data_IF_952763913921
#
_entry.id   IF_952763913921
#
_cell.length_a   1.000
_cell.length_b   1.000
_cell.length_c   1.000
_cell.angle_alpha   90.00
_cell.angle_beta   90.00
_cell.angle_gamma   90.00
#
_symmetry.space_group_name_H-M   'P 1'
#
loop_
_entity.id
_entity.type
_entity.pdbx_description
1 polymer ?
#
# COMPACT_ATOMS: atom_id res chain seq x y z
N UNK A 1 -12.61 -37.87 0.04
CA UNK A 1 -12.36 -36.51 0.85
C UNK A 1 -13.51 -35.68 -0.40
N UNK A 2 -14.81 -35.54 0.34
CA UNK A 2 -15.37 -34.18 -0.71
C UNK A 2 -14.70 -32.81 0.20
N UNK A 3 -14.44 -32.19 -0.97
CA UNK A 3 -13.45 -30.58 -1.09
C UNK A 3 -14.91 -29.83 -1.20
N UNK A 4 -14.85 -28.56 -0.03
CA UNK A 4 -16.28 -27.54 -0.29
C UNK A 4 -15.32 -26.43 -0.77
N UNK A 5 -15.57 -25.75 -1.68
CA UNK A 5 -15.28 -24.72 -2.14
C UNK A 5 -15.49 -23.61 -2.36
N UNK A 6 -15.99 -22.25 -1.31
CA UNK A 6 -16.54 -21.14 -0.95
C UNK A 6 -16.72 -20.70 -2.53
N UNK A 7 -17.81 -19.89 -2.76
CA UNK A 7 -18.39 -18.88 -4.09
C UNK A 7 -18.56 -17.70 -3.17
N UNK A 8 -18.37 -17.27 -2.03
CA UNK A 8 -19.05 -16.36 -1.66
C UNK A 8 -19.12 -15.81 0.02
N UNK A 9 -18.56 -14.69 0.20
CA UNK A 9 -18.67 -14.75 1.51
C UNK A 9 -20.41 -14.81 2.62
N UNK A 10 -20.57 -15.63 3.66
CA UNK A 10 -21.58 -15.79 4.34
C UNK A 10 -21.60 -16.96 5.10
N UNK A 11 -22.37 -16.87 5.99
CA UNK A 11 -22.90 -18.15 6.78
C UNK A 11 -23.89 -19.28 6.09
N UNK A 12 -23.64 -20.13 6.28
CA UNK A 12 -24.31 -22.09 5.78
C UNK A 12 -24.29 -22.88 7.10
N UNK A 13 -25.23 -23.69 6.61
CA UNK A 13 -25.18 -24.97 7.32
C UNK A 13 -25.06 -25.93 6.22
N UNK A 14 -24.23 -26.96 6.81
CA UNK A 14 -23.07 -28.52 6.30
C UNK A 14 -24.33 -29.30 6.70
N UNK A 15 -24.95 -30.05 5.80
CA UNK A 15 -25.64 -31.22 6.20
C UNK A 15 -25.10 -32.34 5.39
N UNK A 16 -24.43 -33.15 6.36
CA UNK A 16 -24.01 -34.52 6.19
C UNK A 16 -24.68 -35.80 6.37
N UNK A 17 -25.44 -36.52 5.23
CA UNK A 17 -26.09 -37.62 5.49
C UNK A 17 -25.71 -38.54 5.13
N UNK A 18 -25.88 -39.75 5.41
CA UNK A 18 -25.95 -41.20 5.31
C UNK A 18 -26.80 -41.46 4.19
N UNK A 19 -26.54 -42.58 3.29
CA UNK A 19 -27.17 -42.80 1.96
C UNK A 19 -28.81 -43.38 2.64
N UNK A 20 -28.70 -43.98 3.54
CA UNK A 20 -30.21 -44.78 4.37
C UNK A 20 -30.72 -44.15 4.99
N UNK A 21 -29.98 -42.17 5.67
CA UNK A 21 -31.00 -41.35 6.04
C UNK A 21 -30.60 -41.79 7.77
N UNK A 22 -29.87 -42.41 8.19
CA UNK A 22 -29.65 -42.68 9.77
C UNK A 22 -28.82 -41.64 10.65
N UNK A 23 -27.94 -41.14 9.67
CA UNK A 23 -26.66 -40.53 10.36
C UNK A 23 -26.91 -38.90 9.97
N UNK A 24 -26.52 -37.78 10.43
CA UNK A 24 -26.86 -36.82 9.87
C UNK A 24 -25.92 -35.49 10.74
N UNK A 25 -25.46 -35.08 10.48
CA UNK A 25 -24.34 -34.81 10.77
C UNK A 25 -24.41 -32.54 10.54
N UNK A 26 -24.59 -31.79 10.95
CA UNK A 26 -24.71 -30.55 10.43
C UNK A 26 -23.04 -29.83 11.37
N UNK A 27 -22.50 -28.48 10.13
CA UNK A 27 -22.02 -27.69 10.87
C UNK A 27 -22.10 -26.48 10.14
N UNK A 28 -22.00 -25.62 11.05
CA UNK A 28 -21.86 -24.12 10.46
C UNK A 28 -20.84 -23.93 10.27
N UNK A 29 -20.77 -23.02 8.60
CA UNK A 29 -19.16 -22.78 8.21
C UNK A 29 -19.67 -21.57 7.66
N UNK A 30 -18.23 -20.69 8.20
CA UNK A 30 -19.00 -19.07 8.38
C UNK A 30 -17.38 -18.69 7.32
N UNK A 31 -18.28 -18.44 5.37
CA UNK A 31 -16.80 -18.20 5.07
C UNK A 31 -16.66 -16.40 5.46
N UNK A 32 -15.37 -16.05 5.36
CA UNK A 32 -14.70 -14.65 5.63
C UNK A 32 -14.10 -14.06 4.79
N UNK A 33 -14.67 -12.46 3.97
CA UNK A 33 -13.19 -12.38 3.02
C UNK A 33 -11.78 -12.32 3.80
N UNK A 34 -10.90 -12.56 3.11
CA UNK A 34 -9.98 -12.63 4.04
C UNK A 34 -8.95 -11.35 3.08
N UNK A 35 -8.88 -9.60 3.97
CA UNK A 35 -8.16 -8.85 3.29
C UNK A 35 -7.15 -8.78 2.98
N UNK A 36 -6.82 -7.95 1.65
CA UNK A 36 -5.74 -7.92 0.93
C UNK A 36 -4.94 -7.10 1.19
N UNK A 37 -3.66 -6.93 1.82
CA UNK A 37 -2.25 -6.46 1.90
C UNK A 37 -1.03 -6.99 0.75
N UNK A 38 -1.30 -5.19 -0.08
CA UNK A 38 0.21 -4.82 -0.81
C UNK A 38 1.73 -4.34 -0.26
N UNK A 39 2.26 -4.76 -0.21
CA UNK A 39 3.44 -3.65 -0.02
C UNK A 39 3.91 -3.36 -1.32
N UNK A 40 4.73 -2.02 -0.86
CA UNK A 40 5.45 -1.53 -2.45
C UNK A 40 6.42 -0.91 -2.23
N UNK A 41 7.61 -1.42 -2.43
CA UNK A 41 8.90 -0.65 -2.25
C UNK A 41 9.00 0.25 -3.61
N UNK A 42 9.79 1.06 -3.81
CA UNK A 42 10.31 2.42 -4.34
C UNK A 42 11.56 2.71 -4.50
N UNK A 43 12.03 2.03 -5.33
CA UNK A 43 13.44 2.34 -5.71
C UNK A 43 14.08 1.61 -6.64
N UNK A 44 15.57 1.32 -6.98
CA UNK A 44 16.84 0.59 -7.47
C UNK A 44 16.94 -0.88 -6.63
N UNK A 45 16.75 -0.85 -5.56
CA UNK A 45 17.11 -2.18 -5.35
C UNK A 45 15.80 -2.88 -4.62
N UNK A 46 15.90 -4.02 -5.47
CA UNK A 46 14.54 -5.34 -4.91
C UNK A 46 14.38 -5.66 -3.09
N UNK A 47 13.58 -5.71 -2.77
CA UNK A 47 12.86 -5.96 -1.67
C UNK A 47 12.49 -7.45 -2.12
N UNK A 48 12.68 -8.49 -1.09
CA UNK A 48 12.21 -10.28 -1.39
C UNK A 48 10.74 -9.65 -1.17
N UNK A 49 10.16 -10.84 -1.91
CA UNK A 49 8.69 -11.32 -1.92
C UNK A 49 8.01 -11.04 -0.32
N UNK A 50 6.89 -10.35 0.04
CA UNK A 50 5.97 -10.13 -0.95
C UNK A 50 5.85 -9.02 -1.69
N UNK A 51 7.11 -7.91 -1.46
CA UNK A 51 6.93 -6.53 -2.26
C UNK A 51 7.22 -6.32 -3.34
N UNK A 52 6.24 -5.40 -4.25
CA UNK A 52 5.81 -5.24 -5.54
C UNK A 52 7.08 -4.22 -5.28
N UNK A 53 8.22 -4.21 -6.44
CA UNK A 53 9.21 -3.72 -6.47
C UNK A 53 8.83 -2.84 -7.69
N UNK A 54 8.77 -1.20 -7.77
CA UNK A 54 8.62 -0.45 -8.28
C UNK A 54 10.07 0.80 -8.71
N UNK A 55 10.46 0.00 -9.58
CA UNK A 55 12.36 0.40 -9.48
C UNK A 55 12.20 1.91 -9.96
N UNK A 56 11.66 2.05 -10.41
CA UNK A 56 12.17 3.90 -11.17
C UNK A 56 10.01 4.53 -11.72
N UNK A 57 10.11 5.73 -11.44
CA UNK A 57 9.17 6.76 -11.23
C UNK A 57 9.06 6.64 -12.80
N UNK A 58 9.81 6.45 -13.79
CA UNK A 58 9.81 6.46 -15.22
C UNK A 58 9.04 5.45 -15.77
N UNK A 59 9.23 4.41 -14.95
CA UNK A 59 8.60 3.16 -15.94
C UNK A 59 6.98 3.01 -16.13
N UNK A 60 6.54 1.82 -16.61
CA UNK A 60 5.36 1.30 -16.56
C UNK A 60 4.84 1.52 -15.35
N UNK A 61 3.53 1.56 -14.65
CA UNK A 61 2.78 1.29 -13.44
C UNK A 61 2.79 -0.06 -13.00
N UNK A 62 3.06 -0.39 -12.25
CA UNK A 62 2.67 -2.03 -11.68
C UNK A 62 1.46 -2.33 -11.85
N UNK A 63 0.45 -3.46 -12.27
CA UNK A 63 -0.56 -4.02 -12.12
C UNK A 63 -0.74 -5.60 -11.57
N UNK A 64 -1.79 -5.63 -11.03
CA UNK A 64 -2.18 -7.14 -10.47
C UNK A 64 -0.76 -7.20 -9.33
N UNK A 65 -0.72 -6.82 -8.67
CA UNK A 65 0.60 -6.48 -7.57
C UNK A 65 -0.14 -7.65 -6.41
N UNK A 66 1.14 -7.99 -6.27
CA UNK A 66 0.97 -9.06 -5.11
C UNK A 66 0.67 -9.06 -3.89
N UNK A 67 -0.52 -9.61 -2.91
CA UNK A 67 -0.71 -9.33 -1.70
C UNK A 67 0.35 -10.53 -0.88
N UNK A 68 0.31 -9.65 0.49
CA UNK A 68 1.08 -10.15 1.46
C UNK A 68 1.29 -12.04 1.43
N UNK A 69 0.58 -12.69 0.81
CA UNK A 69 0.77 -14.01 0.67
C UNK A 69 1.21 -14.52 -0.77
N UNK A 70 1.30 -13.79 -1.50
CA UNK A 70 1.74 -13.83 -2.84
C UNK A 70 0.45 -14.25 -3.99
N UNK A 71 -0.44 -13.95 -3.95
CA UNK A 71 -1.77 -13.54 -4.54
C UNK A 71 -1.68 -13.13 -5.43
N UNK A 72 -2.47 -13.21 -6.89
CA UNK A 72 -2.00 -11.74 -7.40
C UNK A 72 -3.53 -10.99 -7.03
N UNK A 73 -3.54 -9.65 -6.98
CA UNK A 73 -4.84 -8.96 -6.89
C UNK A 73 -5.01 -8.24 -8.26
N UNK A 74 -6.03 -7.42 -7.83
CA UNK A 74 -6.91 -6.35 -9.30
C UNK A 74 -5.56 -4.94 -9.03
N UNK A 75 -5.12 -4.79 -7.61
CA UNK A 75 -4.41 -3.84 -7.60
C UNK A 75 -3.30 -3.00 -8.33
N UNK A 76 -3.36 -2.04 -8.96
CA UNK A 76 -1.94 -1.37 -9.96
C UNK A 76 -1.93 -0.18 -9.31
N UNK A 77 -0.38 0.55 -9.78
CA UNK A 77 0.08 1.73 -9.43
C UNK A 77 0.94 2.18 -10.21
N UNK A 78 0.38 3.38 -10.29
CA UNK A 78 1.39 4.67 -11.67
C UNK A 78 1.83 5.70 -11.32
N UNK A 79 2.88 6.64 -11.39
CA UNK A 79 3.01 7.60 -11.10
C UNK A 79 1.98 8.45 -12.01
N UNK A 80 1.01 9.25 -11.53
CA UNK A 80 0.21 10.29 -11.74
C UNK A 80 1.32 11.37 -12.01
N UNK A 81 2.21 12.40 -10.89
CA UNK A 81 2.50 13.12 -11.28
C UNK A 81 3.78 13.33 -10.89
N UNK A 82 5.09 13.82 -12.04
CA UNK A 82 6.24 13.39 -11.81
C UNK A 82 7.04 13.54 -10.53
N UNK A 83 7.92 12.30 -10.65
CA UNK A 83 9.12 12.72 -9.04
C UNK A 83 10.27 12.70 -9.87
N UNK A 84 11.29 13.59 -9.25
CA UNK A 84 12.51 14.35 -9.79
C UNK A 84 13.26 12.95 -9.77
N UNK A 85 13.18 11.82 -9.19
CA UNK A 85 14.12 10.21 -9.78
C UNK A 85 13.87 9.39 -8.71
N UNK A 86 14.71 8.46 -8.50
CA UNK A 86 15.19 7.66 -7.61
C UNK A 86 16.48 8.04 -6.54
N UNK A 87 16.65 7.88 -5.83
CA UNK A 87 17.62 7.56 -4.71
C UNK A 87 18.09 6.64 -3.70
N UNK A 88 18.99 5.94 -3.96
CA UNK A 88 19.65 5.07 -3.20
C UNK A 88 20.91 5.57 -1.81
N UNK A 89 19.80 6.29 -1.01
CA UNK A 89 20.92 6.99 0.04
C UNK A 89 20.17 6.43 1.56
N UNK A 90 19.18 5.80 1.50
CA UNK A 90 18.50 5.23 3.11
C UNK A 90 19.35 4.65 3.47
N UNK A 91 18.93 4.28 4.82
CA UNK A 91 19.59 3.19 6.14
C UNK A 91 18.85 2.23 6.65
N UNK A 92 19.61 1.53 7.48
CA UNK A 92 18.61 0.15 7.50
C UNK A 92 17.71 0.86 8.87
N UNK A 93 16.48 0.58 8.55
CA UNK A 93 15.23 0.93 9.39
C UNK A 93 15.22 -0.22 10.87
N UNK A 94 14.23 0.30 11.76
CA UNK A 94 13.50 -0.35 13.24
C UNK A 94 12.32 -0.63 12.97
N UNK A 95 11.49 -0.97 12.10
CA UNK A 95 10.39 -1.53 11.42
C UNK A 95 10.16 -3.00 11.38
N UNK A 96 11.40 -3.33 11.25
CA UNK A 96 11.40 -4.89 10.53
C UNK A 96 11.02 -4.89 8.82
N UNK A 97 11.29 -4.02 8.33
CA UNK A 97 11.19 -4.18 7.16
C UNK A 97 12.59 -4.42 5.95
N UNK A 98 12.38 -5.10 5.78
CA UNK A 98 14.04 -5.28 4.45
C UNK A 98 14.82 -4.40 4.35
N UNK A 99 15.74 -4.30 4.69
CA UNK A 99 16.53 -3.23 4.97
C UNK A 99 17.06 -2.19 2.69
N UNK A 100 16.48 -3.30 2.00
CA UNK A 100 16.19 -2.61 0.93
C UNK A 100 15.13 -2.08 0.49
N UNK A 101 14.28 -2.50 1.53
CA UNK A 101 13.13 -1.21 1.22
C UNK A 101 13.09 0.33 1.70
N UNK A 102 14.30 0.07 3.02
CA UNK A 102 14.54 1.31 3.11
C UNK A 102 15.97 2.10 2.81
N UNK A 103 16.00 1.54 1.97
CA UNK A 103 18.37 2.05 1.19
C UNK A 103 17.58 3.00 -0.15
N UNK A 104 16.67 2.92 -0.30
CA UNK A 104 16.43 3.60 -1.61
C UNK A 104 14.39 4.07 -1.77
N UNK A 105 14.50 5.31 -2.38
CA UNK A 105 12.67 5.98 -2.24
C UNK A 105 13.00 6.78 -4.13
N UNK A 106 11.46 7.07 -3.84
CA UNK A 106 11.14 8.01 -5.02
C UNK A 106 11.17 9.16 -4.24
N UNK A 107 11.64 10.23 -5.02
CA UNK A 107 12.26 11.91 -4.49
C UNK A 107 11.73 12.52 -5.28
N UNK A 108 11.71 14.00 -4.90
CA UNK A 108 11.42 15.28 -5.52
C UNK A 108 12.41 15.86 -4.63
N UNK A 109 12.78 17.01 -5.88
CA UNK A 109 13.54 18.34 -5.39
C UNK A 109 11.82 19.35 -5.13
N UNK A 110 11.50 19.41 -4.39
CA UNK A 110 10.40 20.58 -3.95
C UNK A 110 10.21 21.82 -4.44
N UNK A 111 11.25 22.41 -4.79
CA UNK A 111 11.28 23.62 -5.50
C UNK A 111 10.94 23.74 -7.00
N UNK A 112 12.02 22.29 -7.61
CA UNK A 112 11.52 21.88 -8.96
C UNK A 112 10.21 21.35 -9.53
N UNK A 113 10.02 20.53 -8.45
CA UNK A 113 8.66 19.48 -8.63
C UNK A 113 7.87 19.81 -7.32
N UNK A 114 7.21 20.80 -6.97
CA UNK A 114 6.59 20.68 -5.78
C UNK A 114 5.49 19.84 -5.66
N UNK A 115 4.97 19.10 -6.63
CA UNK A 115 3.97 17.85 -6.27
C UNK A 115 4.31 16.91 -7.36
N UNK A 116 4.44 16.14 -6.64
CA UNK A 116 4.37 14.00 -7.15
C UNK A 116 3.39 13.49 -6.43
N UNK A 117 2.82 12.34 -7.06
CA UNK A 117 2.03 11.75 -7.08
C UNK A 117 1.69 9.93 -7.88
N UNK A 118 0.89 9.45 -6.90
CA UNK A 118 0.70 7.98 -7.69
C UNK A 118 -0.96 8.24 -7.95
N UNK A 119 -1.47 7.32 -8.81
CA UNK A 119 -2.77 7.01 -8.85
C UNK A 119 -2.70 5.55 -8.88
N UNK A 120 -3.32 4.70 -8.01
CA UNK A 120 -3.65 3.25 -7.50
C UNK A 120 -5.06 2.87 -7.69
N UNK A 121 -5.07 1.79 -8.58
CA UNK A 121 -6.14 1.19 -9.61
C UNK A 121 -6.82 -0.47 -9.29
N UNK A 122 -7.90 -0.64 -9.91
CA UNK A 122 -8.40 -1.44 -9.40
C UNK A 122 -8.78 -2.09 -7.94
N UNK A 123 -9.29 -0.78 -7.07
CA UNK A 123 -10.03 -1.38 -6.10
C UNK A 123 -11.35 -1.43 -5.80
N UNK A 124 -12.15 -1.94 -5.21
CA UNK A 124 -13.29 -2.52 -4.86
C UNK A 124 -14.09 -1.71 -4.15
N UNK A 125 -14.82 -0.89 -5.32
CA UNK A 125 -15.92 -0.17 -4.23
C UNK A 125 -16.98 -0.24 -3.29
N UNK A 126 -17.10 0.70 -2.41
CA UNK A 126 -17.43 0.01 -1.31
C UNK A 126 -16.52 -0.50 -0.06
N UNK A 127 -15.56 -0.62 0.11
CA UNK A 127 -14.55 -1.02 0.64
C UNK A 127 -13.56 0.00 1.16
N UNK A 128 -13.42 0.20 2.08
CA UNK A 128 -12.49 1.09 3.05
C UNK A 128 -10.93 0.57 2.78
N UNK A 129 -10.10 1.69 2.46
CA UNK A 129 -8.68 1.11 2.31
C UNK A 129 -7.73 1.71 3.79
N UNK A 130 -7.07 1.31 3.97
CA UNK A 130 -5.72 1.69 4.81
C UNK A 130 -4.48 2.20 4.23
N UNK A 131 -3.65 3.12 3.86
CA UNK A 131 -2.35 3.54 3.40
C UNK A 131 -1.58 3.85 4.17
N UNK A 132 -0.46 3.38 4.42
CA UNK A 132 0.41 3.51 5.38
C UNK A 132 1.91 3.68 4.77
N UNK A 133 2.60 4.51 4.73
CA UNK A 133 3.54 5.08 4.09
C UNK A 133 4.95 5.12 5.52
N UNK A 134 6.02 4.68 4.52
CA UNK A 134 7.50 4.83 4.97
C UNK A 134 8.32 5.69 4.30
N UNK A 135 9.27 6.34 4.80
CA UNK A 135 10.23 7.42 4.08
C UNK A 135 10.87 8.12 4.85
N UNK A 136 12.52 8.03 4.68
CA UNK A 136 13.79 7.83 5.06
C UNK A 136 14.52 8.75 4.03
N UNK A 137 15.41 9.69 4.54
CA UNK A 137 15.96 10.37 3.66
C UNK A 137 17.21 10.97 4.87
N UNK A 138 18.92 10.66 4.61
CA UNK A 138 19.72 11.17 5.27
C UNK A 138 20.08 12.37 4.95
N UNK A 139 19.04 13.20 5.05
CA UNK A 139 18.79 14.83 5.01
C UNK A 139 18.14 15.71 6.04
N UNK A 140 18.97 16.52 6.51
CA UNK A 140 18.33 17.39 7.34
C UNK A 140 16.94 18.16 7.08
N UNK A 141 16.28 17.90 8.22
CA UNK A 141 14.61 19.29 8.03
C UNK A 141 14.10 18.84 6.21
N UNK A 142 13.84 17.32 6.39
CA UNK A 142 12.92 16.84 4.80
C UNK A 142 11.26 16.08 6.31
N UNK A 143 10.36 16.81 5.65
CA UNK A 143 9.30 16.32 6.02
C UNK A 143 8.34 16.09 4.70
N UNK A 144 7.37 14.79 4.30
CA UNK A 144 6.73 14.82 3.83
C UNK A 144 5.14 14.95 3.96
N UNK A 145 4.52 15.68 3.45
CA UNK A 145 2.94 15.49 3.30
C UNK A 145 2.57 14.56 2.13
N UNK A 146 1.72 13.62 3.12
CA UNK A 146 0.48 12.57 2.40
C UNK A 146 -0.87 13.18 1.93
N UNK A 147 -1.35 13.32 1.00
CA UNK A 147 -2.57 13.52 0.80
C UNK A 147 -2.97 12.12 -0.08
N UNK A 148 -4.56 11.75 0.46
CA UNK A 148 -4.63 10.44 -0.46
C UNK A 148 -6.00 10.70 -0.50
N UNK A 149 -6.40 10.63 -1.74
CA UNK A 149 -7.58 10.93 -2.38
C UNK A 149 -8.81 9.64 -3.19
N UNK A 150 -9.83 9.98 -2.24
CA UNK A 150 -10.75 8.59 -3.29
C UNK A 150 -12.27 9.61 -3.17
N UNK A 151 -13.52 9.12 -2.76
CA UNK A 151 -14.59 9.65 -2.76
C UNK A 151 -14.74 10.19 -1.44
N UNK A 152 -13.77 10.40 -0.46
CA UNK A 152 -13.04 10.99 0.56
C UNK A 152 -11.82 11.16 0.26
N UNK A 153 -11.09 11.99 1.35
CA UNK A 153 -9.92 12.10 1.51
C UNK A 153 -9.05 12.04 2.75
N UNK A 154 -7.85 12.33 3.10
CA UNK A 154 -7.29 12.25 4.36
C UNK A 154 -5.86 12.39 4.14
N UNK A 155 -5.08 13.27 5.11
CA UNK A 155 -4.03 14.07 5.22
C UNK A 155 -2.46 13.65 6.26
N UNK A 156 -1.68 13.23 6.06
CA UNK A 156 -0.85 12.95 6.91
C UNK A 156 0.55 13.36 6.74
N UNK A 157 1.73 13.66 7.84
CA UNK A 157 2.94 14.64 7.79
C UNK A 157 3.54 13.48 7.83
N UNK A 158 5.15 12.63 7.77
CA UNK A 158 6.11 12.22 7.92
C UNK A 158 7.28 13.19 7.87
N UNK A 159 8.14 13.12 8.68
CA UNK A 159 9.22 13.98 9.01
C UNK A 159 10.16 12.39 8.80
N UNK A 160 11.11 12.50 7.28
CA UNK A 160 11.75 11.72 7.02
C UNK A 160 13.39 11.79 7.10
N UNK A 161 13.50 12.82 8.00
CA UNK A 161 14.64 13.20 8.42
C UNK A 161 15.13 12.48 9.77
N UNK A 162 16.55 11.57 9.73
CA UNK A 162 16.82 10.29 10.69
C UNK A 162 15.34 9.31 11.19
N UNK A 163 14.46 8.70 10.48
CA UNK A 163 13.49 8.43 10.53
C UNK A 163 13.61 6.67 10.48
N UNK A 164 13.70 6.03 11.40
CA UNK A 164 14.22 4.65 11.53
C UNK A 164 13.08 3.86 11.93
N UNK A 165 12.03 4.20 12.49
CA UNK A 165 10.94 3.71 13.18
C UNK A 165 10.04 4.23 13.34
N UNK A 166 9.32 5.48 11.94
CA UNK A 166 7.49 5.86 12.03
C UNK A 166 7.62 5.70 10.65
N UNK A 167 5.93 5.83 10.90
CA UNK A 167 5.17 5.53 9.87
C UNK A 167 4.29 6.38 9.85
N UNK A 168 3.23 7.08 8.65
CA UNK A 168 2.09 7.72 8.86
C UNK A 168 1.29 6.66 8.20
N UNK A 169 -0.53 6.76 8.70
CA UNK A 169 -1.55 6.29 7.64
C UNK A 169 -2.57 7.24 7.61
N UNK A 170 -3.12 6.81 6.89
CA UNK A 170 -4.49 7.25 6.35
C UNK A 170 -5.28 6.34 5.96
N UNK A 171 -6.07 6.44 6.64
CA UNK A 171 -7.72 5.17 7.04
C UNK A 171 -8.78 5.43 6.86
N UNK A 172 -9.55 4.51 6.30
CA UNK A 172 -11.05 4.44 5.85
C UNK A 172 -11.03 5.20 4.14
N UNK A 173 -9.98 5.26 3.56
CA UNK A 173 -10.25 5.77 2.53
C UNK A 173 -10.85 4.95 1.21
N UNK A 174 -12.55 5.53 0.62
CA UNK A 174 -13.23 5.21 -0.30
C UNK A 174 -12.65 5.10 -1.66
N UNK A 175 -12.08 4.14 -2.94
CA UNK A 175 -12.33 4.70 -4.14
C UNK A 175 -13.04 5.35 -4.82
N UNK A 176 -12.86 5.97 -5.55
CA UNK A 176 -14.06 6.55 -6.40
C UNK A 176 -14.80 5.78 -7.21
N UNK A 177 -15.25 6.16 -8.18
CA UNK A 177 -16.99 5.16 -9.04
C UNK A 177 -15.67 4.65 -10.17
N UNK A 178 -14.40 4.78 -10.11
CA UNK A 178 -13.53 3.98 -11.10
C UNK A 178 -12.75 2.82 -10.40
N UNK A 179 -12.95 2.82 -9.11
CA UNK A 179 -12.14 2.43 -8.55
C UNK A 179 -10.23 2.67 -8.25
N UNK A 180 -10.26 4.00 -8.30
CA UNK A 180 -9.26 4.59 -8.25
C UNK A 180 -8.68 5.75 -7.11
N UNK A 181 -7.99 5.76 -6.36
CA UNK A 181 -7.48 6.57 -5.33
C UNK A 181 -5.97 7.20 -5.99
N UNK A 182 -6.20 8.49 -5.87
CA UNK A 182 -4.55 9.27 -5.89
C UNK A 182 -4.09 9.94 -4.36
N UNK A 183 -3.02 9.50 -4.75
CA UNK A 183 -2.24 9.93 -4.10
C UNK A 183 -0.96 10.89 -4.08
N UNK A 184 -1.29 12.42 -3.66
CA UNK A 184 -0.77 13.63 -3.82
C UNK A 184 0.59 13.65 -2.93
N UNK A 185 1.81 13.67 -3.02
CA UNK A 185 2.93 14.34 -2.10
C UNK A 185 3.78 15.46 -2.74
N UNK A 186 3.99 15.89 -1.19
CA UNK A 186 4.83 17.28 -1.73
C UNK A 186 5.46 18.02 -0.05
N UNK A 187 6.32 19.18 0.05
CA UNK A 187 6.95 19.19 1.31
C UNK A 187 6.15 19.45 2.30
N UNK A 188 6.17 18.79 3.33
CA UNK A 188 5.40 19.23 4.56
C UNK A 188 5.62 20.63 5.13
N UNK A 189 4.63 21.00 6.06
CA UNK A 189 5.05 22.49 6.50
C UNK A 189 5.82 22.58 7.11
N UNK A 190 6.68 21.82 7.70
CA UNK A 190 7.87 21.88 8.67
C UNK A 190 9.17 21.30 8.05
N UNK A 191 9.00 20.97 6.90
CA UNK A 191 9.89 20.85 5.61
C UNK A 191 10.79 22.42 5.74
N UNK A 192 12.11 22.25 5.87
CA UNK A 192 13.00 23.48 6.23
C UNK A 192 14.22 23.35 5.13
N UNK A 193 13.86 21.92 4.66
CA UNK A 193 15.58 21.53 3.77
C UNK A 193 15.24 22.59 2.74
N UNK A 194 16.37 23.04 2.19
CA UNK A 194 17.32 24.25 1.38
C UNK A 194 16.02 23.67 -0.07
N UNK A 195 16.56 22.59 -0.41
CA UNK A 195 15.65 22.13 -1.63
C UNK A 195 14.23 21.93 -1.53
N UNK A 196 13.69 21.75 -0.39
CA UNK A 196 12.43 20.75 0.13
C UNK A 196 12.56 19.54 -0.48
N UNK A 197 13.33 18.58 -0.03
CA UNK A 197 13.20 17.32 -0.74
C UNK A 197 11.87 16.38 0.27
N UNK A 198 11.35 15.83 -0.61
CA UNK A 198 10.03 15.20 0.40
C UNK A 198 10.20 13.76 -0.86
N UNK A 199 9.90 12.18 -0.60
CA UNK A 199 10.07 10.76 -0.61
C UNK A 199 9.06 9.76 -0.17
N UNK A 200 9.40 8.66 -0.65
CA UNK A 200 8.86 7.71 -0.13
C UNK A 200 9.34 6.46 -0.64
N UNK A 201 9.87 5.58 0.74
CA UNK A 201 10.49 4.50 0.31
C UNK A 201 9.86 3.06 -0.01
N UNK A 202 8.33 2.79 1.29
CA UNK A 202 7.62 2.42 0.95
C UNK A 202 6.21 2.52 1.11
N UNK A 203 5.34 1.86 0.85
CA UNK A 203 4.14 1.90 0.76
C UNK A 203 3.15 0.52 1.32
N UNK A 204 2.37 0.88 2.09
CA UNK A 204 1.60 -0.95 2.41
C UNK A 204 -0.43 -0.12 2.23
N UNK A 205 -0.54 -0.84 1.33
CA UNK A 205 -2.13 -0.94 0.90
C UNK A 205 -2.54 -2.22 1.07
N UNK A 206 -3.79 -1.73 2.13
CA UNK A 206 -4.47 -2.54 3.13
C UNK A 206 -5.80 -2.32 2.70
N UNK A 207 -6.75 -3.36 2.36
CA UNK A 207 -7.87 -3.38 2.71
C UNK A 207 -8.33 -3.73 4.14
N UNK A 208 -9.59 -2.79 4.70
CA UNK A 208 -9.94 -3.02 6.06
C UNK A 208 -11.11 -3.76 6.06
N UNK A 209 -11.22 -4.25 7.41
CA UNK A 209 -12.28 -5.28 7.46
C UNK A 209 -13.88 -4.48 7.78
N UNK A 210 -14.81 -4.93 7.59
CA UNK A 210 -15.96 -4.67 7.39
C UNK A 210 -16.38 -4.89 8.76
#
# INVERSE_FOLDING_TARGET
AAVITPAAVGKTVIKVETADGKLCYFSDLTVTKTPKTCYIDFGVIDSPAPFNNYRNPRDPGLVNMLDHRGRPTTFGIEVDKPFSGELARGLNNNLGLPKTASEDMFFSDGIAIPLSGFKVTGLSQGTKYTFSFYGHINDRGTETEFHVIGKNDGVAYLVNDDNFDRTVEIKGIEPNDEGVVYIEMKPGPNNVQWAKFFGVNTMVLSEEEN
#
